data_IF_283696539415
#
_entry.id   IF_283696539415
#
_cell.length_a   1.000
_cell.length_b   1.000
_cell.length_c   1.000
_cell.angle_alpha   90.00
_cell.angle_beta   90.00
_cell.angle_gamma   90.00
#
_symmetry.space_group_name_H-M   'P 1'
#
loop_
_entity.id
_entity.type
_entity.pdbx_description
1 polymer ?
#
# COMPACT_ATOMS: atom_id res chain seq x y z
N UNK A 1 -6.48 7.86 -5.89
CA UNK A 1 -5.65 6.44 -5.72
C UNK A 1 -4.34 7.09 -6.08
N UNK A 2 -3.26 6.62 -5.63
CA UNK A 2 -1.71 6.99 -6.33
C UNK A 2 -1.54 5.14 -6.41
N UNK A 3 -1.29 4.89 -7.78
CA UNK A 3 -0.70 3.55 -7.24
C UNK A 3 0.96 3.28 -8.13
N UNK A 4 1.92 2.24 -7.37
CA UNK A 4 3.37 2.32 -7.48
C UNK A 4 3.93 1.49 -8.94
N UNK A 5 3.05 1.12 -9.72
CA UNK A 5 3.02 0.05 -10.83
C UNK A 5 1.55 0.60 -11.71
N UNK A 6 1.74 -0.41 -13.00
CA UNK A 6 0.78 0.06 -14.03
C UNK A 6 -0.40 -0.85 -13.22
N UNK A 7 -1.43 -0.44 -14.39
CA UNK A 7 -2.83 -0.94 -14.02
C UNK A 7 -3.16 -2.49 -13.39
N UNK A 8 -2.24 -3.42 -15.19
CA UNK A 8 -2.35 -4.46 -14.87
C UNK A 8 -1.34 -5.16 -13.87
N UNK A 9 -1.22 -4.60 -13.14
CA UNK A 9 -0.52 -4.96 -11.67
C UNK A 9 -1.36 -4.66 -10.63
N UNK A 10 -2.38 -4.27 -10.64
CA UNK A 10 -2.97 -3.80 -9.83
C UNK A 10 -3.96 -4.95 -8.83
N UNK A 11 -3.47 -5.29 -7.53
CA UNK A 11 -4.34 -6.62 -6.95
C UNK A 11 -5.89 -6.13 -6.87
N UNK A 12 -6.67 -5.00 -7.31
CA UNK A 12 -8.25 -4.53 -7.11
C UNK A 12 -8.38 -5.37 -8.57
N UNK A 13 -9.71 -6.05 -8.42
CA UNK A 13 -10.21 -6.25 -9.65
C UNK A 13 -10.67 -5.59 -10.49
N UNK A 14 -10.74 -5.55 -12.22
CA UNK A 14 -10.81 -4.50 -12.78
C UNK A 14 -11.96 -3.85 -12.75
N UNK A 15 -13.33 -4.98 -12.26
CA UNK A 15 -14.89 -4.31 -11.56
C UNK A 15 -14.48 -3.37 -10.49
N UNK A 16 -13.85 -3.46 -9.46
CA UNK A 16 -13.61 -2.06 -8.52
C UNK A 16 -12.91 -1.23 -8.74
N UNK A 17 -11.84 -0.85 -10.04
CA UNK A 17 -11.27 -0.12 -10.49
C UNK A 17 -12.02 0.80 -11.39
N UNK A 18 -13.34 -0.09 -11.95
CA UNK A 18 -13.80 0.55 -12.57
C UNK A 18 -15.66 1.59 -12.07
N UNK A 19 -15.22 0.30 -10.71
CA UNK A 19 -16.48 1.12 -9.72
C UNK A 19 -15.83 2.48 -9.10
N UNK A 20 -14.79 2.34 -8.84
CA UNK A 20 -14.14 3.53 -8.32
C UNK A 20 -14.09 4.41 -9.48
N UNK A 21 -13.55 4.45 -10.57
CA UNK A 21 -13.88 5.28 -11.34
C UNK A 21 -15.17 6.37 -11.89
N UNK A 22 -16.09 4.83 -11.85
CA UNK A 22 -17.47 5.84 -11.84
C UNK A 22 -18.27 6.60 -10.89
N UNK A 23 -17.64 5.93 -9.62
CA UNK A 23 -18.01 7.36 -8.71
C UNK A 23 -16.80 8.63 -8.57
N UNK A 24 -16.11 8.43 -9.70
CA UNK A 24 -14.94 9.64 -9.89
C UNK A 24 -13.68 9.92 -9.13
N UNK A 25 -13.25 8.55 -8.93
CA UNK A 25 -11.88 8.06 -7.68
C UNK A 25 -11.12 8.30 -9.35
N UNK A 26 -10.42 9.32 -9.70
CA UNK A 26 -8.91 9.30 -10.41
C UNK A 26 -8.00 8.40 -9.81
N UNK A 27 -7.68 7.38 -10.55
CA UNK A 27 -6.49 6.88 -10.24
C UNK A 27 -5.35 6.93 -10.93
N UNK A 28 -4.18 6.98 -10.62
CA UNK A 28 -3.21 7.15 -11.17
C UNK A 28 -1.69 6.30 -10.89
N UNK A 29 -1.56 5.63 -11.82
CA UNK A 29 -0.73 4.69 -11.95
C UNK A 29 0.86 5.42 -12.15
N UNK A 30 1.71 4.43 -11.79
CA UNK A 30 2.91 4.69 -11.93
C UNK A 30 3.61 6.10 -10.79
N UNK A 31 2.82 5.74 -9.68
CA UNK A 31 3.47 6.76 -8.42
C UNK A 31 3.42 6.22 -7.36
N UNK A 32 4.73 6.77 -6.79
CA UNK A 32 4.89 6.58 -5.69
C UNK A 32 5.46 7.29 -4.48
N UNK A 33 4.72 7.20 -3.07
CA UNK A 33 5.28 8.43 -1.93
C UNK A 33 6.75 8.51 -1.84
N UNK A 34 7.13 10.15 -2.02
CA UNK A 34 7.99 10.34 -1.76
C UNK A 34 7.76 11.20 -0.37
N UNK A 35 7.71 11.78 0.11
CA UNK A 35 6.68 12.36 1.59
C UNK A 35 5.78 12.95 1.37
N UNK A 36 5.16 13.08 2.65
CA UNK A 36 4.21 14.07 2.98
C UNK A 36 4.39 15.34 3.19
N UNK A 37 3.57 16.78 2.39
CA UNK A 37 3.64 17.96 3.18
C UNK A 37 3.12 18.83 3.90
N UNK A 38 3.19 19.37 4.93
CA UNK A 38 2.65 19.39 6.37
C UNK A 38 3.17 20.88 6.59
N UNK A 39 2.48 22.22 7.18
CA UNK A 39 2.57 23.39 7.15
C UNK A 39 1.47 23.30 8.70
N UNK A 40 1.92 24.27 9.35
CA UNK A 40 1.65 24.71 10.96
C UNK A 40 0.72 23.19 11.25
N UNK A 41 1.67 21.67 11.41
CA UNK A 41 1.43 20.69 11.66
C UNK A 41 -0.09 19.84 11.13
N UNK A 42 -0.41 20.54 9.54
CA UNK A 42 -1.57 19.97 8.75
C UNK A 42 -1.42 19.71 7.77
N UNK A 43 -1.07 18.73 7.30
CA UNK A 43 -1.06 17.85 5.82
C UNK A 43 -1.42 19.24 4.83
N UNK A 44 -0.94 19.78 4.27
CA UNK A 44 -1.33 20.26 2.66
C UNK A 44 -0.68 19.57 1.39
N UNK A 45 0.38 18.67 1.21
CA UNK A 45 -0.17 17.74 0.33
C UNK A 45 0.72 16.77 0.34
N UNK A 46 1.12 15.66 -0.91
CA UNK A 46 2.26 14.79 -0.66
C UNK A 46 2.74 14.89 -2.05
N UNK A 47 4.17 14.71 -1.66
CA UNK A 47 5.01 14.76 -2.93
C UNK A 47 5.00 13.54 -3.43
N UNK A 48 5.13 12.97 -4.85
CA UNK A 48 4.71 11.66 -5.53
C UNK A 48 6.24 11.52 -6.50
N UNK A 49 7.03 10.13 -6.98
CA UNK A 49 7.69 9.94 -7.72
C UNK A 49 7.32 9.25 -8.32
N UNK A 50 7.77 9.70 -9.77
CA UNK A 50 7.29 8.21 -10.79
C UNK A 50 8.10 7.45 -10.89
N UNK A 51 7.54 6.02 -11.09
CA UNK A 51 8.37 4.94 -11.07
C UNK A 51 8.35 4.08 -12.30
N UNK A 52 9.07 3.71 -12.55
CA UNK A 52 9.26 2.35 -14.19
C UNK A 52 9.61 1.09 -13.62
N UNK A 53 9.29 0.13 -14.29
CA UNK A 53 9.92 -1.40 -14.51
C UNK A 53 11.39 -1.29 -15.10
N UNK A 54 12.37 -1.60 -14.60
CA UNK A 54 13.38 -2.02 -14.93
C UNK A 54 13.59 -3.68 -14.60
N UNK A 55 13.00 -4.35 -16.30
CA UNK A 55 12.85 -5.58 -15.92
C UNK A 55 12.01 -5.69 -14.84
N UNK A 56 11.70 -6.50 -13.90
CA UNK A 56 10.99 -7.19 -12.74
C UNK A 56 10.61 -6.35 -11.90
N UNK A 57 11.93 -5.35 -11.60
CA UNK A 57 12.28 -4.24 -10.53
C UNK A 57 11.80 -3.17 -10.51
N UNK A 58 10.85 -2.82 -10.07
CA UNK A 58 10.57 -1.38 -9.88
C UNK A 58 11.53 -0.53 -9.33
N UNK A 59 11.89 0.73 -10.15
CA UNK A 59 12.56 1.90 -9.79
C UNK A 59 11.45 3.36 -9.77
N UNK A 60 12.42 4.11 -8.94
CA UNK A 60 11.66 5.69 -9.12
C UNK A 60 12.52 6.33 -10.34
N UNK A 61 12.08 7.36 -11.04
CA UNK A 61 12.51 7.61 -12.03
C UNK A 61 13.19 9.02 -11.80
N UNK A 62 13.44 9.40 -11.12
CA UNK A 62 13.81 10.43 -9.85
C UNK A 62 13.21 11.78 -10.49
N UNK A 63 11.74 11.79 -11.11
CA UNK A 63 10.46 12.85 -11.64
C UNK A 63 9.89 12.61 -10.60
N UNK A 64 9.46 13.95 -10.14
CA UNK A 64 8.84 13.83 -9.03
C UNK A 64 7.05 14.74 -9.46
N UNK A 65 6.27 15.07 -8.63
CA UNK A 65 5.01 16.12 -8.65
C UNK A 65 4.09 16.32 -7.48
N UNK A 66 4.14 16.87 -6.99
CA UNK A 66 2.98 17.22 -6.01
C UNK A 66 1.46 17.40 -6.08
N UNK A 67 0.99 16.84 -5.31
CA UNK A 67 -0.37 16.84 -5.10
C UNK A 67 -1.10 17.67 -4.06
N UNK A 68 -1.93 18.37 -4.24
CA UNK A 68 -2.36 19.46 -3.15
C UNK A 68 -3.52 18.48 -2.34
N UNK A 69 -3.36 18.21 -1.00
CA UNK A 69 -4.67 17.02 -0.23
C UNK A 69 -4.67 17.85 1.35
N UNK A 70 -5.82 17.67 1.57
CA UNK A 70 -5.73 17.88 3.21
C UNK A 70 -5.57 16.76 3.98
N UNK A 71 -5.76 15.61 3.70
CA UNK A 71 -5.74 14.28 4.12
C UNK A 71 -5.22 13.14 2.70
N UNK A 72 -4.28 12.53 3.65
CA UNK A 72 -3.40 11.23 3.17
C UNK A 72 -3.85 9.96 3.53
N UNK A 73 -4.48 9.14 3.13
CA UNK A 73 -4.68 7.80 3.60
C UNK A 73 -3.73 6.53 3.03
N UNK A 74 -2.86 6.22 4.16
CA UNK A 74 -2.18 5.06 3.58
C UNK A 74 -2.38 3.48 3.70
N UNK A 75 -3.00 2.89 2.63
CA UNK A 75 -3.51 1.70 1.90
C UNK A 75 -2.22 0.95 1.20
N UNK A 76 -1.18 0.22 1.79
CA UNK A 76 -0.24 -0.19 1.47
C UNK A 76 -0.14 -1.99 1.55
N UNK A 77 -1.37 -2.12 2.45
CA UNK A 77 -1.10 -3.76 3.33
C UNK A 77 -1.49 -3.33 4.81
N UNK A 78 -2.07 -4.78 5.24
CA UNK A 78 -1.16 -4.53 6.76
C UNK A 78 -0.38 -5.95 7.29
N UNK A 79 0.40 -5.84 8.74
CA UNK A 79 1.16 -6.80 8.88
C UNK A 79 0.44 -7.35 10.12
N UNK A 80 0.87 -8.72 10.64
CA UNK A 80 0.55 -9.35 11.83
C UNK A 80 1.52 -8.48 12.67
N UNK A 81 0.85 -8.13 14.06
CA UNK A 81 1.72 -7.61 15.36
C UNK A 81 1.68 -8.74 16.86
N UNK A 82 2.72 -9.69 17.07
CA UNK A 82 2.44 -10.66 17.69
C UNK A 82 2.48 -10.19 19.00
N UNK A 83 2.87 -8.84 19.52
CA UNK A 83 2.74 -8.63 20.89
C UNK A 83 1.50 -8.23 21.56
N UNK A 84 -0.09 -8.21 20.30
CA UNK A 84 -1.28 -8.39 20.69
C UNK A 84 -1.83 -9.91 21.54
N UNK A 85 -0.50 -10.57 21.57
CA UNK A 85 -1.35 -11.92 22.17
C UNK A 85 -0.67 -12.18 23.37
N UNK A 86 -0.63 -11.39 24.54
CA UNK A 86 -0.48 -11.05 25.75
C UNK A 86 0.50 -12.09 26.14
N UNK A 87 1.95 -12.28 25.44
CA UNK A 87 2.71 -13.58 25.98
C UNK A 87 2.90 -14.45 25.70
N UNK A 88 1.84 -15.40 24.61
CA UNK A 88 1.89 -16.44 23.83
C UNK A 88 2.04 -16.25 22.51
N UNK A 89 2.55 -14.76 21.57
CA UNK A 89 3.25 -14.64 20.47
C UNK A 89 4.40 -15.81 20.24
N UNK A 90 5.47 -16.00 21.44
CA UNK A 90 6.65 -16.85 21.19
C UNK A 90 6.03 -18.28 20.93
N UNK A 91 5.09 -18.54 21.11
CA UNK A 91 4.39 -20.54 21.37
C UNK A 91 3.49 -20.38 20.02
N UNK A 92 3.52 -19.41 18.87
CA UNK A 92 3.10 -19.53 17.82
C UNK A 92 3.13 -19.27 16.66
N UNK A 93 3.56 -20.53 15.90
CA UNK A 93 4.06 -20.66 14.63
C UNK A 93 3.61 -19.48 13.35
N UNK A 94 5.01 -19.29 12.90
CA UNK A 94 4.36 -17.52 11.95
C UNK A 94 4.78 -18.34 10.53
N UNK A 95 4.18 -18.09 9.47
CA UNK A 95 4.40 -18.37 8.15
C UNK A 95 4.25 -17.38 7.20
N UNK A 96 5.58 -16.81 6.62
CA UNK A 96 5.12 -15.56 5.97
C UNK A 96 4.19 -14.71 6.61
N UNK A 97 4.73 -14.76 7.94
CA UNK A 97 3.67 -13.14 8.85
C UNK A 97 2.18 -13.29 8.93
N UNK A 98 2.01 -14.52 8.79
CA UNK A 98 0.54 -15.18 8.91
C UNK A 98 0.87 -16.24 10.25
N UNK A 99 0.03 -16.80 11.46
CA UNK A 99 -0.28 -17.88 12.14
C UNK A 99 -0.43 -18.94 11.10
N UNK A 100 0.80 -20.33 11.66
CA UNK A 100 0.82 -21.38 10.91
C UNK A 100 -0.33 -21.78 11.17
N UNK A 101 -1.11 -22.75 10.27
CA UNK A 101 -1.93 -23.79 10.51
C UNK A 101 -1.83 -24.90 9.85
N UNK A 102 -2.28 -25.97 10.55
CA UNK A 102 -2.54 -27.28 9.54
C UNK A 102 -3.36 -27.64 8.50
N UNK A 103 -4.04 -28.44 7.97
CA UNK A 103 -5.14 -28.52 6.70
C UNK A 103 -6.05 -28.64 7.57
N UNK A 104 -6.51 -28.97 8.69
CA UNK A 104 -7.82 -28.95 9.64
C UNK A 104 -7.90 -26.91 10.34
N UNK A 105 -6.66 -26.20 9.82
CA UNK A 105 -6.98 -24.80 10.82
C UNK A 105 -6.15 -24.75 12.26
N UNK A 106 -5.59 -25.78 12.35
CA UNK A 106 -5.00 -25.82 13.54
C UNK A 106 -3.88 -24.89 13.53
N UNK A 107 -2.94 -24.62 14.81
CA UNK A 107 -1.56 -24.32 15.35
C UNK A 107 -1.12 -25.53 16.28
N UNK A 108 0.56 -25.08 15.87
CA UNK A 108 1.25 -25.63 17.00
C UNK A 108 0.67 -26.02 18.50
#
# INVERSE_FOLDING_TARGET
ICYRRGQEHMNASGFEQDLAAANGVTIRHWLQPKRVIAEGGKVSGIELEYTALNGDRLAGTGETLTLVADQVFKAIGQSFVPAALNGSGASIDLEAGRIKVDGEGRTS
#
